data_IF_372343520583
#
_entry.id   IF_372343520583
#
_cell.length_a   1.000
_cell.length_b   1.000
_cell.length_c   1.000
_cell.angle_alpha   90.00
_cell.angle_beta   90.00
_cell.angle_gamma   90.00
#
_symmetry.space_group_name_H-M   'P 1'
#
loop_
_entity.id
_entity.type
_entity.pdbx_description
1 polymer ?
#
# COMPACT_ATOMS: atom_id res chain seq x y z
N UNK A 1 -19.35 22.65 -11.98
CA UNK A 1 -17.89 22.13 -11.79
C UNK A 1 -17.22 21.59 -12.70
N UNK A 2 -16.41 21.63 -13.22
CA UNK A 2 -15.61 20.39 -13.63
C UNK A 2 -15.13 20.11 -12.99
N UNK A 3 -15.56 18.48 -12.71
CA UNK A 3 -14.63 17.03 -11.86
C UNK A 3 -13.11 17.41 -12.56
N UNK A 4 -12.17 17.44 -11.95
CA UNK A 4 -10.48 17.46 -12.21
C UNK A 4 -10.68 15.89 -11.87
N UNK A 5 -10.49 15.24 -13.33
CA UNK A 5 -9.84 13.91 -13.09
C UNK A 5 -8.81 13.09 -12.44
N UNK A 6 -8.69 12.49 -11.48
CA UNK A 6 -7.63 12.34 -10.77
C UNK A 6 -6.75 10.98 -11.76
N UNK A 7 -5.25 11.38 -11.29
CA UNK A 7 -4.42 10.74 -12.71
C UNK A 7 -3.40 9.90 -11.55
N UNK A 8 -2.95 9.36 -12.55
CA UNK A 8 -1.46 8.89 -11.86
C UNK A 8 -0.84 8.23 -12.94
N UNK A 9 0.77 8.68 -12.71
CA UNK A 9 1.40 7.95 -14.41
C UNK A 9 1.62 6.39 -13.94
N UNK A 10 1.87 5.95 -14.97
CA UNK A 10 1.94 4.16 -15.42
C UNK A 10 3.29 3.48 -14.43
N UNK A 11 4.54 4.57 -15.08
CA UNK A 11 5.46 4.37 -14.38
C UNK A 11 5.69 4.93 -13.07
N UNK A 12 5.06 5.46 -12.45
CA UNK A 12 4.96 5.64 -10.85
C UNK A 12 4.60 4.62 -10.08
N UNK A 13 3.00 3.71 -10.84
CA UNK A 13 2.02 2.90 -10.56
C UNK A 13 3.11 1.52 -10.28
N UNK A 14 4.08 1.12 -11.48
CA UNK A 14 4.69 0.24 -11.48
C UNK A 14 6.05 -0.19 -10.60
N UNK A 15 6.76 0.91 -10.44
CA UNK A 15 8.25 1.50 -9.87
C UNK A 15 8.04 1.89 -8.46
N UNK A 16 6.98 2.38 -7.96
CA UNK A 16 7.11 3.12 -6.65
C UNK A 16 5.58 2.42 -6.31
N UNK A 17 4.84 2.52 -6.20
CA UNK A 17 3.40 2.63 -5.78
C UNK A 17 3.73 0.94 -5.21
N UNK A 18 3.46 0.02 -6.17
CA UNK A 18 3.41 -1.68 -6.38
C UNK A 18 4.58 -2.44 -5.22
N UNK A 19 6.26 -2.03 -5.47
CA UNK A 19 6.66 -2.15 -4.81
C UNK A 19 6.73 -1.32 -3.03
N UNK A 20 6.24 -0.16 -3.19
CA UNK A 20 6.24 0.57 -1.42
C UNK A 20 4.62 -0.27 -0.81
N UNK A 21 4.13 -0.66 -1.83
CA UNK A 21 3.12 -1.39 -1.22
C UNK A 21 3.40 -2.94 -0.68
N UNK A 22 4.31 -3.41 -1.55
CA UNK A 22 4.85 -4.93 -0.64
C UNK A 22 6.01 -4.93 0.27
N UNK A 23 6.75 -3.77 0.35
CA UNK A 23 7.63 -3.38 1.51
C UNK A 23 6.99 -3.09 2.76
N UNK A 24 6.08 -2.47 2.20
CA UNK A 24 5.22 -1.99 3.58
C UNK A 24 4.41 -3.33 4.37
N UNK A 25 4.21 -4.32 3.39
CA UNK A 25 3.40 -5.55 4.13
C UNK A 25 3.93 -6.26 4.84
N UNK A 26 5.44 -7.00 3.82
CA UNK A 26 6.42 -7.02 4.42
C UNK A 26 6.82 -6.81 5.94
N UNK A 27 6.91 -5.40 5.85
CA UNK A 27 7.51 -5.09 7.50
C UNK A 27 6.59 -4.81 8.39
N UNK A 28 5.39 -4.72 7.84
CA UNK A 28 4.59 -4.49 9.24
C UNK A 28 4.21 -6.12 9.93
N UNK A 29 4.33 -7.41 8.61
CA UNK A 29 4.70 -8.72 9.59
C UNK A 29 5.41 -8.69 9.81
N UNK A 30 7.00 -8.34 9.63
CA UNK A 30 8.18 -8.47 10.54
C UNK A 30 8.23 -7.98 11.75
N UNK A 31 7.76 -6.69 11.62
CA UNK A 31 7.54 -5.80 12.85
C UNK A 31 6.38 -6.39 14.65
N UNK A 32 5.64 -7.16 13.91
CA UNK A 32 4.47 -7.93 14.49
C UNK A 32 4.95 -8.66 14.84
N UNK A 33 5.10 -9.83 14.12
CA UNK A 33 5.90 -11.17 14.40
C UNK A 33 6.96 -11.05 15.34
N UNK A 34 7.90 -9.69 15.24
CA UNK A 34 9.15 -10.00 16.16
C UNK A 34 8.47 -9.58 17.97
N UNK A 35 7.83 -8.34 17.60
CA UNK A 35 6.82 -8.16 19.16
C UNK A 35 5.96 -9.90 19.74
N UNK A 36 5.94 -10.07 19.37
CA UNK A 36 4.44 -11.25 19.63
C UNK A 36 5.80 -12.44 19.90
N UNK A 37 6.66 -12.63 19.35
CA UNK A 37 7.49 -13.55 19.91
C UNK A 37 8.27 -13.29 20.81
N UNK A 38 8.37 -12.06 21.24
CA UNK A 38 9.52 -11.56 22.06
C UNK A 38 9.01 -11.01 23.39
N UNK A 39 8.02 -10.36 23.21
CA UNK A 39 6.74 -10.14 24.58
C UNK A 39 6.75 -10.59 25.25
N UNK A 40 6.68 -10.86 26.73
CA UNK A 40 5.93 -11.37 28.03
C UNK A 40 4.86 -10.77 28.49
N UNK A 41 4.29 -9.48 27.66
CA UNK A 41 2.84 -8.15 28.35
C UNK A 41 2.52 -8.64 27.45
N UNK A 42 0.87 -9.30 28.41
CA UNK A 42 -0.10 -10.18 27.61
C UNK A 42 -0.92 -8.46 26.90
N UNK A 43 -0.58 -7.49 27.18
CA UNK A 43 -1.05 -6.12 26.85
C UNK A 43 -0.57 -5.57 25.55
N UNK A 44 0.69 -5.70 25.44
CA UNK A 44 1.60 -5.26 24.40
C UNK A 44 1.03 -6.26 23.57
N UNK A 45 0.75 -8.11 23.82
CA UNK A 45 0.18 -8.92 22.74
C UNK A 45 -0.93 -8.65 21.99
N UNK A 46 -1.69 -8.09 22.95
CA UNK A 46 -3.50 -7.97 22.93
C UNK A 46 -3.21 -6.52 22.32
N UNK A 47 -2.20 -6.00 22.44
CA UNK A 47 -2.46 -4.51 21.37
C UNK A 47 -1.95 -4.73 19.84
N UNK A 48 -0.69 -5.44 19.72
CA UNK A 48 -0.43 -5.96 18.13
C UNK A 48 -0.85 -6.92 17.38
N UNK A 49 -1.70 -7.90 18.09
CA UNK A 49 -2.79 -8.97 17.27
C UNK A 49 -3.71 -7.96 16.92
N UNK A 50 -4.63 -6.92 17.53
CA UNK A 50 -5.23 -5.77 16.86
C UNK A 50 -4.81 -5.14 15.72
N UNK A 51 -3.41 -4.82 16.05
CA UNK A 51 -3.02 -3.65 15.52
C UNK A 51 -2.70 -4.86 13.67
N UNK A 52 -2.49 -6.07 14.01
CA UNK A 52 -1.99 -6.64 12.62
C UNK A 52 -3.47 -7.35 12.01
N UNK A 53 -4.38 -7.37 12.43
CA UNK A 53 -6.16 -7.81 11.66
C UNK A 53 -6.11 -6.38 11.75
N UNK A 54 -6.28 -4.84 11.70
CA UNK A 54 -6.24 -3.77 11.04
C UNK A 54 -5.74 -3.56 9.81
N UNK A 55 -4.09 -3.62 10.15
CA UNK A 55 -3.51 -3.79 8.94
C UNK A 55 -3.45 -4.92 7.55
N UNK A 56 -4.49 -5.48 8.13
CA UNK A 56 -4.31 -7.00 6.95
C UNK A 56 -6.17 -6.52 6.50
N UNK A 57 -6.64 -5.71 7.04
CA UNK A 57 -8.07 -5.89 6.33
C UNK A 57 -8.01 -4.18 5.41
N UNK A 58 -6.59 -3.45 5.82
CA UNK A 58 -6.62 -2.33 4.83
C UNK A 58 -5.86 -2.40 3.79
N UNK A 59 -4.95 -3.56 3.72
CA UNK A 59 -4.20 -4.07 2.35
C UNK A 59 -5.38 -4.70 2.02
N UNK A 60 -6.00 -5.62 2.53
CA UNK A 60 -6.79 -6.22 1.51
C UNK A 60 -7.80 -5.54 0.91
N UNK A 61 -8.38 -3.88 1.58
CA UNK A 61 -9.34 -3.15 0.68
C UNK A 61 -8.22 -2.25 -0.36
N UNK A 62 -7.08 -2.05 0.14
CA UNK A 62 -5.70 -1.44 -0.92
C UNK A 62 -5.79 -2.22 -2.40
N UNK A 63 -5.68 -3.43 -2.01
CA UNK A 63 -5.22 -4.58 -2.97
C UNK A 63 -6.50 -4.97 -3.64
N UNK A 64 -7.56 -4.61 -3.39
CA UNK A 64 -9.09 -5.15 -4.29
C UNK A 64 -9.20 -3.86 -5.41
N UNK A 65 -8.64 -2.88 -4.89
CA UNK A 65 -9.60 -1.51 -5.61
C UNK A 65 -7.88 -1.51 -6.62
N UNK A 66 -6.53 -2.01 -6.25
CA UNK A 66 -6.11 -1.72 -7.22
C UNK A 66 -5.62 -2.84 -8.25
N UNK A 67 -6.43 -3.74 -7.71
CA UNK A 67 -6.54 -5.02 -8.83
C UNK A 67 -7.77 -4.44 -10.04
N UNK A 68 -8.41 -3.89 -9.73
CA UNK A 68 -9.46 -3.00 -10.60
C UNK A 68 -8.40 -2.30 -11.30
N UNK A 69 -7.48 -1.18 -10.84
CA UNK A 69 -6.50 -0.48 -11.86
C UNK A 69 -5.43 -1.68 -12.59
N UNK A 70 -5.16 -2.44 -12.17
CA UNK A 70 -4.27 -3.27 -12.66
C UNK A 70 -4.66 -3.83 -13.84
N UNK A 71 -5.80 -4.50 -13.82
CA UNK A 71 -6.69 -5.48 -15.07
C UNK A 71 -7.22 -4.38 -15.69
N UNK A 72 -7.79 -2.77 -15.44
CA UNK A 72 -8.08 -1.73 -16.63
C UNK A 72 -7.05 -1.27 -17.41
N UNK A 73 -5.91 -1.19 -16.87
CA UNK A 73 -4.80 -0.83 -17.47
C UNK A 73 -3.94 -1.35 -17.48
N UNK A 74 -4.03 -3.03 -17.72
CA UNK A 74 -2.99 -3.81 -17.89
C UNK A 74 -2.02 -4.11 -18.95
N UNK A 75 -2.68 -2.97 -20.27
CA UNK A 75 -1.46 -2.99 -21.53
C UNK A 75 -0.72 -2.07 -21.44
N UNK A 76 -0.93 -0.55 -20.13
CA UNK A 76 -0.46 0.41 -20.58
C UNK A 76 0.61 0.41 -19.27
N UNK A 77 0.04 -0.28 -18.53
CA UNK A 77 1.50 -0.91 -17.33
C UNK A 77 2.37 -2.01 -17.90
N UNK A 78 1.74 -2.64 -18.89
CA UNK A 78 2.78 -3.88 -19.23
C UNK A 78 3.61 -3.15 -20.18
N UNK A 79 3.33 -2.06 -21.60
CA UNK A 79 4.16 -0.99 -22.27
C UNK A 79 5.68 -0.39 -21.24
N UNK A 80 5.29 0.26 -19.59
CA UNK A 80 6.36 0.87 -19.12
C UNK A 80 6.83 -0.01 -18.62
N UNK A 81 6.56 -1.47 -18.31
CA UNK A 81 7.52 -2.74 -17.78
C UNK A 81 8.94 -2.78 -18.48
N UNK A 82 8.91 -2.68 -19.90
CA UNK A 82 8.90 -3.30 -21.62
C UNK A 82 9.87 -1.67 -21.19
N UNK A 83 9.28 -0.83 -21.40
CA UNK A 83 10.25 0.31 -22.14
C UNK A 83 9.89 1.48 -20.97
N UNK A 84 10.04 2.12 -19.72
CA UNK A 84 9.43 3.22 -19.45
C UNK A 84 9.11 4.60 -20.01
N UNK A 85 9.56 4.53 -20.64
CA UNK A 85 9.73 6.42 -21.73
C UNK A 85 8.04 5.98 -22.49
N UNK A 86 7.05 4.70 -22.49
CA UNK A 86 6.21 4.98 -22.27
C UNK A 86 4.86 5.23 -21.51
N UNK A 87 5.77 5.84 -20.69
CA UNK A 87 4.64 6.51 -19.79
C UNK A 87 3.43 7.13 -19.77
N UNK A 88 1.80 6.83 -19.40
CA UNK A 88 1.19 7.87 -19.85
C UNK A 88 0.16 8.14 -18.15
N UNK A 89 -0.57 9.10 -18.39
CA UNK A 89 -1.90 9.93 -17.21
C UNK A 89 -2.42 8.39 -17.12
N UNK A 90 -2.94 7.52 -16.30
CA UNK A 90 -4.30 6.64 -16.23
C UNK A 90 -5.07 7.58 -15.08
N UNK A 91 -6.14 8.17 -16.17
CA UNK A 91 -7.08 8.16 -14.93
C UNK A 91 -7.76 7.31 -13.84
N UNK A 92 -8.05 7.90 -12.82
CA UNK A 92 -9.00 7.14 -11.48
C UNK A 92 -9.90 7.24 -11.63
N UNK A 93 -10.66 6.28 -11.01
CA UNK A 93 -12.09 6.02 -10.68
C UNK A 93 -12.32 6.35 -9.10
N UNK A 94 -12.79 6.55 -8.33
CA UNK A 94 -13.23 7.16 -7.12
C UNK A 94 -12.54 6.34 -5.77
N UNK A 95 -12.53 4.84 -6.27
CA UNK A 95 -12.10 3.63 -5.12
C UNK A 95 -10.61 3.49 -5.67
N UNK A 96 -10.31 3.47 -6.90
CA UNK A 96 -8.68 3.52 -7.15
C UNK A 96 -7.88 4.84 -6.80
N UNK A 97 -8.46 5.53 -6.43
CA UNK A 97 -8.02 7.25 -6.64
C UNK A 97 -7.75 7.25 -4.40
N UNK A 98 -8.90 6.52 -3.88
CA UNK A 98 -8.54 6.35 -2.64
C UNK A 98 -7.63 5.18 -1.84
N UNK A 99 -7.43 4.08 -3.12
CA UNK A 99 -6.38 2.92 -2.60
C UNK A 99 -4.91 3.41 -2.74
N UNK A 100 -5.01 4.15 -3.62
CA UNK A 100 -3.77 5.12 -3.76
C UNK A 100 -3.45 6.24 -2.63
N UNK A 101 -4.15 6.92 -2.23
CA UNK A 101 -4.23 7.34 -1.28
C UNK A 101 -3.88 6.91 -0.35
N UNK A 102 -4.74 5.73 0.38
CA UNK A 102 -4.40 4.76 1.66
C UNK A 102 -3.29 3.91 1.86
N UNK A 103 -2.81 3.86 0.61
CA UNK A 103 -1.66 3.36 0.58
C UNK A 103 -0.10 3.93 0.43
N UNK A 104 -0.12 5.59 0.44
CA UNK A 104 0.66 6.13 0.71
C UNK A 104 0.28 6.21 1.87
N UNK A 105 -0.69 6.74 2.76
CA UNK A 105 -0.78 7.00 4.33
C UNK A 105 -0.66 5.72 4.99
N UNK A 106 -0.86 4.53 4.66
CA UNK A 106 -0.12 3.57 5.14
C UNK A 106 1.05 2.94 5.21
N UNK A 107 2.26 3.65 3.83
CA UNK A 107 3.41 3.74 3.96
C UNK A 107 4.01 4.47 5.03
N UNK A 108 3.60 5.90 5.26
CA UNK A 108 3.72 6.34 6.37
C UNK A 108 3.52 6.26 7.99
N UNK A 109 2.48 5.46 7.85
CA UNK A 109 2.11 4.98 9.06
C UNK A 109 3.29 3.52 9.84
N UNK A 110 3.58 3.04 8.78
CA UNK A 110 4.54 1.98 8.77
C UNK A 110 5.65 2.28 9.24
N UNK A 111 6.57 3.58 8.41
CA UNK A 111 7.35 4.25 8.91
C UNK A 111 7.57 4.75 10.12
N UNK A 112 6.63 5.45 10.63
CA UNK A 112 6.69 6.16 11.61
C UNK A 112 6.59 4.52 12.97
N UNK A 113 6.08 3.76 12.27
CA UNK A 113 6.54 2.43 13.67
C UNK A 113 7.52 2.10 13.81
N UNK A 114 8.40 2.16 12.79
CA UNK A 114 9.87 1.90 13.21
C UNK A 114 10.37 2.45 13.61
N UNK A 115 10.24 4.39 13.14
CA UNK A 115 11.25 5.20 13.80
C UNK A 115 10.92 5.15 15.64
N UNK A 116 9.52 4.57 16.12
CA UNK A 116 9.48 4.56 17.44
C UNK A 116 9.66 3.82 18.45
N UNK A 117 10.16 2.48 17.79
CA UNK A 117 10.61 1.28 18.23
C UNK A 117 9.53 0.40 19.05
N UNK A 118 9.55 -0.77 19.40
CA UNK A 118 9.40 -1.35 20.27
C UNK A 118 9.66 -1.05 21.93
N UNK A 119 8.90 0.02 22.17
CA UNK A 119 9.34 0.62 23.47
C UNK A 119 8.45 -0.50 24.86
#
# INVERSE_FOLDING_TARGET
MKSHATTVSAVSVVNELIPKLNAVEKQIEQTISAVLETSQLPTQIERYTKLQAEFQLELTMIRMNLEHLLKRYSQELAAVVNDPRQDVLLTLDAYEATAIENAKQLYRRVQALQTQGPA
#
